data_IF_387587393175
#
_entry.id   IF_387587393175
#
_cell.length_a   1.000
_cell.length_b   1.000
_cell.length_c   1.000
_cell.angle_alpha   90.00
_cell.angle_beta   90.00
_cell.angle_gamma   90.00
#
_symmetry.space_group_name_H-M   'P 1'
#
loop_
_entity.id
_entity.type
_entity.pdbx_description
1 polymer ?
#
# COMPACT_ATOMS: atom_id res chain seq x y z
N UNK A 1 13.09 7.22 8.50
CA UNK A 1 13.38 6.79 9.29
C UNK A 1 14.72 7.78 10.35
N UNK A 2 15.72 8.03 9.79
CA UNK A 2 16.80 9.32 10.02
C UNK A 2 16.36 10.11 10.48
N UNK A 3 15.61 10.48 9.66
CA UNK A 3 15.39 12.39 9.77
C UNK A 3 13.93 12.34 10.75
N UNK A 4 13.69 11.32 11.02
CA UNK A 4 12.06 11.34 11.99
C UNK A 4 12.99 11.58 13.49
N UNK A 5 13.97 10.01 13.46
CA UNK A 5 14.98 9.61 14.73
C UNK A 5 15.51 11.54 15.10
N UNK A 6 15.85 12.14 14.34
CA UNK A 6 16.67 13.10 14.34
C UNK A 6 16.06 14.52 15.27
N UNK A 7 14.68 14.32 14.67
CA UNK A 7 13.66 14.98 14.98
C UNK A 7 12.82 14.52 16.44
N UNK A 8 13.49 13.31 16.95
CA UNK A 8 13.04 13.21 17.71
C UNK A 8 12.42 11.91 17.91
N UNK A 9 11.66 11.52 17.31
CA UNK A 9 10.69 10.50 17.12
C UNK A 9 11.50 8.63 17.35
N UNK A 10 10.58 8.39 18.67
CA UNK A 10 11.16 7.03 18.93
C UNK A 10 10.71 5.98 17.76
N UNK A 11 11.26 5.09 17.57
CA UNK A 11 10.87 3.78 16.78
C UNK A 11 11.40 2.45 17.29
N UNK A 12 10.59 1.92 17.35
CA UNK A 12 10.34 0.82 17.80
C UNK A 12 10.35 -0.44 17.25
N UNK A 13 11.12 -1.00 16.33
CA UNK A 13 11.25 -2.09 15.69
C UNK A 13 11.19 -3.48 16.36
N UNK A 14 10.53 -4.80 15.46
CA UNK A 14 10.53 -6.14 16.09
C UNK A 14 9.44 -5.41 17.30
N UNK A 15 8.06 -4.97 17.36
CA UNK A 15 7.44 -4.64 18.38
C UNK A 15 5.96 -5.00 17.79
N UNK A 16 5.76 -5.55 17.33
CA UNK A 16 4.01 -5.92 17.04
C UNK A 16 2.92 -5.21 18.32
N UNK A 17 1.86 -4.27 17.75
CA UNK A 17 0.72 -3.81 18.00
C UNK A 17 -0.36 -5.34 18.30
N UNK A 18 -0.62 -5.64 19.51
CA UNK A 18 -1.73 -6.46 19.58
C UNK A 18 -3.03 -5.99 19.85
N UNK A 19 -3.34 -4.91 20.40
CA UNK A 19 -4.22 -4.31 20.92
C UNK A 19 -4.39 -2.82 21.12
N UNK A 20 -5.49 -2.33 20.89
CA UNK A 20 -5.87 -0.88 21.18
C UNK A 20 -6.85 -0.40 22.46
N UNK A 21 -6.04 0.25 23.24
CA UNK A 21 -6.84 1.00 24.10
C UNK A 21 -7.86 1.95 24.35
N UNK A 22 -8.91 1.34 24.33
CA UNK A 22 -9.81 2.92 24.41
C UNK A 22 -10.82 3.08 25.78
N UNK A 23 -11.34 3.79 25.82
CA UNK A 23 -12.39 4.28 27.00
C UNK A 23 -13.33 5.03 26.29
N UNK A 24 -14.73 4.96 26.55
CA UNK A 24 -15.71 5.92 26.64
C UNK A 24 -15.34 6.40 24.90
N UNK A 25 -15.34 5.41 23.75
CA UNK A 25 -15.33 5.97 22.41
C UNK A 25 -13.79 6.73 22.50
N UNK A 26 -12.49 6.46 23.10
CA UNK A 26 -11.10 7.28 23.11
C UNK A 26 -10.19 6.71 23.12
N UNK A 27 -9.61 7.30 22.61
CA UNK A 27 -7.96 6.09 22.89
C UNK A 27 -7.50 6.50 24.01
N UNK A 28 -6.74 5.61 24.08
CA UNK A 28 -6.18 5.76 25.50
C UNK A 28 -4.66 4.96 25.23
N UNK A 29 -4.28 4.33 23.80
CA UNK A 29 -3.21 3.58 24.11
C UNK A 29 -2.85 2.36 22.81
N UNK A 30 -2.06 1.84 22.99
CA UNK A 30 -1.51 0.57 22.23
C UNK A 30 -0.97 -0.28 23.36
N UNK A 31 -1.54 -1.78 22.83
CA UNK A 31 -0.67 -2.96 23.67
C UNK A 31 0.37 -3.68 22.48
N UNK A 32 1.41 -3.60 23.25
CA UNK A 32 2.57 -4.35 22.45
C UNK A 32 2.66 -5.80 23.07
N UNK A 33 3.34 -6.37 22.89
CA UNK A 33 4.24 -7.74 23.38
C UNK A 33 5.04 -7.28 24.62
N UNK A 34 5.39 -6.19 24.41
CA UNK A 34 6.57 -5.76 25.45
C UNK A 34 5.87 -4.93 26.37
N UNK A 35 4.45 -4.68 26.39
CA UNK A 35 3.17 -3.74 27.38
C UNK A 35 2.75 -2.81 26.62
N UNK A 36 2.17 -1.71 27.62
CA UNK A 36 1.24 -1.04 27.10
C UNK A 36 2.37 0.45 27.09
N UNK A 37 1.74 0.88 25.98
CA UNK A 37 1.95 2.51 25.54
C UNK A 37 1.27 3.52 25.54
N UNK A 38 0.50 4.15 26.79
CA UNK A 38 -0.02 5.22 26.63
C UNK A 38 -0.57 6.51 25.71
N UNK A 39 -1.13 7.04 24.65
CA UNK A 39 -1.13 7.84 23.99
C UNK A 39 -2.75 8.79 24.13
N UNK A 40 -2.57 9.77 23.68
CA UNK A 40 -3.90 10.48 23.66
C UNK A 40 -4.28 10.43 22.21
N UNK A 41 -3.53 10.37 21.06
CA UNK A 41 -3.79 9.50 19.53
C UNK A 41 -3.04 8.27 19.17
N UNK A 42 -3.36 7.85 18.21
CA UNK A 42 -3.13 7.14 17.65
C UNK A 42 -3.32 6.84 15.83
N UNK A 43 -2.14 7.02 15.19
CA UNK A 43 -2.35 6.85 13.65
C UNK A 43 -1.91 5.41 13.20
N UNK A 44 -3.10 5.01 12.64
CA UNK A 44 -2.78 3.99 11.75
C UNK A 44 -2.02 3.88 10.40
N UNK A 45 -1.37 3.34 10.42
CA UNK A 45 -0.49 3.45 8.98
C UNK A 45 0.34 2.07 8.61
N UNK A 46 -1.14 1.26 8.66
CA UNK A 46 -0.06 0.01 8.61
C UNK A 46 -0.56 -1.30 7.41
N UNK A 47 -1.09 -0.54 6.60
CA UNK A 47 -1.15 -1.14 4.83
C UNK A 47 -1.87 -1.89 4.74
N UNK A 48 -1.46 -3.28 4.70
CA UNK A 48 -2.24 -4.44 4.40
C UNK A 48 -2.95 -5.48 5.40
N UNK A 49 -2.35 -4.76 6.86
CA UNK A 49 -3.50 -5.04 7.83
C UNK A 49 -3.72 -4.14 8.90
N UNK A 50 -4.30 -3.04 8.24
CA UNK A 50 -5.04 -2.16 8.50
C UNK A 50 -6.30 -2.12 9.42
N UNK A 51 -6.95 -3.41 8.21
CA UNK A 51 -8.42 -3.79 8.63
C UNK A 51 -8.56 -4.41 9.94
N UNK A 52 -7.37 -5.53 9.92
CA UNK A 52 -7.29 -6.60 11.22
C UNK A 52 -6.78 -5.42 12.73
N UNK A 53 -6.06 -4.40 12.12
CA UNK A 53 -5.85 -3.63 13.49
C UNK A 53 -6.78 -2.75 13.99
N UNK A 54 -7.55 -2.09 13.09
CA UNK A 54 -8.65 -1.30 13.23
C UNK A 54 -10.13 -2.00 14.10
N UNK A 55 -10.06 -3.66 13.55
CA UNK A 55 -10.96 -4.22 14.56
C UNK A 55 -10.77 -4.38 15.99
N UNK A 56 -9.85 -4.29 16.51
CA UNK A 56 -8.95 -4.41 17.67
C UNK A 56 -9.50 -2.60 18.57
N UNK A 57 -9.75 -2.44 17.67
CA UNK A 57 -10.88 -1.07 18.79
C UNK A 57 -12.04 -0.91 18.27
N UNK A 58 -12.60 -1.65 18.29
CA UNK A 58 -13.88 -2.17 17.36
C UNK A 58 -14.78 -1.55 16.13
N UNK A 59 -13.55 -0.85 15.18
CA UNK A 59 -13.57 -0.21 14.11
C UNK A 59 -13.45 -0.73 12.91
N UNK A 60 -14.58 -0.68 12.06
CA UNK A 60 -15.14 -1.26 10.27
C UNK A 60 -14.38 -0.43 9.72
N UNK A 61 -12.73 -1.00 8.75
CA UNK A 61 -12.79 0.21 7.56
C UNK A 61 -12.75 -0.57 6.66
N UNK A 62 -13.29 0.06 5.22
CA UNK A 62 -13.66 -0.76 3.96
C UNK A 62 -12.22 -0.80 3.39
N UNK A 63 -11.20 -1.35 3.94
CA UNK A 63 -9.99 -1.79 3.35
C UNK A 63 -10.04 -3.31 3.02
N UNK A 64 -9.51 -3.60 1.59
CA UNK A 64 -9.86 -4.98 1.31
C UNK A 64 -8.34 -5.69 0.68
N UNK A 65 -7.67 -6.70 0.94
CA UNK A 65 -6.40 -6.56 0.17
C UNK A 65 -6.63 -7.45 -1.22
N UNK A 66 -5.35 -7.01 -2.31
CA UNK A 66 -5.95 -7.58 -3.17
C UNK A 66 -4.31 -7.54 -3.75
N UNK A 67 -4.26 -8.77 -5.06
CA UNK A 67 -2.72 -9.48 -5.61
C UNK A 67 -2.58 -8.06 -5.94
N UNK A 68 -1.26 -7.74 -6.53
CA UNK A 68 -1.07 -6.89 -7.27
C UNK A 68 -0.17 -7.06 -8.48
N UNK A 69 -0.13 -7.44 -9.99
CA UNK A 69 1.54 -7.52 -10.64
C UNK A 69 1.70 -6.87 -11.52
N UNK A 70 3.20 -6.90 -11.84
CA UNK A 70 4.19 -6.54 -12.73
C UNK A 70 5.14 -7.84 -13.03
N UNK A 71 5.48 -7.03 -13.77
CA UNK A 71 6.53 -8.23 -15.15
C UNK A 71 7.50 -7.31 -15.05
N UNK A 72 9.22 -8.15 -14.78
CA UNK A 72 10.37 -7.70 -15.73
C UNK A 72 10.33 -7.82 -16.44
N UNK A 73 10.91 -7.78 -17.47
CA UNK A 73 11.66 -7.98 -19.18
C UNK A 73 12.86 -7.56 -18.62
N UNK A 74 13.74 -8.73 -19.45
CA UNK A 74 15.13 -8.22 -19.87
C UNK A 74 15.22 -7.39 -20.99
N UNK A 75 16.22 -6.80 -21.74
CA UNK A 75 16.33 -5.94 -22.91
C UNK A 75 14.95 -5.76 -23.61
N UNK A 76 15.06 -4.91 -24.54
CA UNK A 76 13.80 -4.94 -25.13
C UNK A 76 14.59 -3.95 -26.79
N UNK A 77 14.34 -4.84 -27.94
CA UNK A 77 14.70 -3.79 -29.12
C UNK A 77 14.06 -2.41 -29.30
N UNK A 78 14.35 -1.80 -29.77
CA UNK A 78 14.61 -0.60 -29.61
C UNK A 78 14.36 0.38 -28.49
N UNK A 79 14.32 0.37 -27.56
CA UNK A 79 14.56 1.00 -26.05
C UNK A 79 15.50 1.34 -25.74
N UNK A 80 16.65 2.30 -25.71
CA UNK A 80 17.70 2.52 -24.98
C UNK A 80 17.83 3.70 -24.39
N UNK A 81 18.22 3.55 -23.42
CA UNK A 81 18.62 4.62 -21.89
C UNK A 81 16.92 4.58 -21.41
N UNK A 82 17.09 6.18 -20.76
CA UNK A 82 16.20 6.16 -19.82
C UNK A 82 14.96 6.91 -20.87
N UNK A 83 13.47 5.89 -20.73
CA UNK A 83 12.26 6.30 -21.43
C UNK A 83 11.55 7.21 -20.44
N UNK A 84 10.41 8.04 -20.86
CA UNK A 84 9.52 8.58 -19.76
C UNK A 84 8.37 7.26 -19.36
N UNK A 85 8.24 7.11 -17.97
CA UNK A 85 7.31 6.27 -17.99
C UNK A 85 5.66 6.28 -18.70
N UNK A 86 5.23 5.33 -19.19
CA UNK A 86 4.31 5.07 -20.25
C UNK A 86 3.12 4.93 -18.99
N UNK A 87 1.84 5.41 -19.01
CA UNK A 87 0.82 5.28 -18.23
C UNK A 87 -0.57 5.11 -19.58
N UNK A 88 -0.95 4.10 -20.01
CA UNK A 88 -1.99 3.81 -20.61
C UNK A 88 -3.72 3.11 -19.61
N UNK A 89 -4.16 4.19 -19.41
CA UNK A 89 -5.58 3.52 -18.41
C UNK A 89 -6.52 2.96 -18.99
N UNK A 90 -6.56 3.56 -20.87
CA UNK A 90 -7.42 2.67 -22.02
C UNK A 90 -7.45 1.46 -22.00
N UNK A 91 -6.37 0.62 -21.82
CA UNK A 91 -5.30 -0.58 -22.19
C UNK A 91 -5.20 -0.94 -20.47
N UNK A 92 -5.68 -0.63 -19.27
CA UNK A 92 -4.95 -0.99 -17.73
C UNK A 92 -3.84 -0.95 -17.92
N UNK A 93 -2.41 -0.67 -18.20
CA UNK A 93 -1.48 -0.58 -18.00
C UNK A 93 -0.22 0.31 -18.09
N UNK A 94 0.90 -0.11 -17.40
CA UNK A 94 1.75 0.95 -17.07
C UNK A 94 3.35 0.42 -17.67
N UNK A 95 4.18 1.53 -18.10
CA UNK A 95 5.38 0.48 -18.36
C UNK A 95 6.46 1.72 -18.04
N UNK A 96 7.59 1.37 -17.54
CA UNK A 96 8.72 2.03 -17.15
C UNK A 96 10.08 1.10 -17.38
N UNK A 97 11.06 2.09 -17.93
CA UNK A 97 12.64 1.32 -18.00
C UNK A 97 13.19 0.93 -16.42
N UNK A 98 13.69 -0.08 -16.29
CA UNK A 98 13.87 -1.10 -15.58
C UNK A 98 15.24 -1.75 -16.27
N UNK A 99 16.55 -1.58 -14.84
CA UNK A 99 17.43 -2.33 -15.86
C UNK A 99 18.09 -2.61 -16.70
N UNK A 100 17.65 -2.19 -17.79
CA UNK A 100 17.66 -2.23 -19.07
C UNK A 100 17.17 -2.99 -20.21
N UNK A 101 15.67 -3.08 -19.17
CA UNK A 101 14.33 -3.85 -19.81
C UNK A 101 13.25 -2.93 -19.54
N UNK A 102 12.23 -3.34 -19.84
CA UNK A 102 10.65 -2.60 -18.77
C UNK A 102 10.79 -3.52 -17.99
N UNK A 103 9.32 -2.65 -16.73
CA UNK A 103 9.12 -3.06 -15.85
C UNK A 103 7.41 -2.86 -16.53
N UNK A 104 6.63 -3.92 -16.43
CA UNK A 104 5.04 -4.18 -17.23
C UNK A 104 4.40 -4.17 -16.11
N UNK A 105 3.73 -2.92 -15.71
CA UNK A 105 2.63 -3.13 -14.60
C UNK A 105 1.07 -3.09 -15.55
N UNK A 106 0.25 -3.49 -14.31
CA UNK A 106 -1.26 -3.07 -14.80
C UNK A 106 -1.94 -2.52 -13.66
N UNK A 107 -3.41 -1.86 -14.26
CA UNK A 107 -4.02 -1.37 -13.43
C UNK A 107 -5.59 -1.99 -13.58
N UNK A 108 -5.76 -3.17 -12.79
CA UNK A 108 -6.66 -4.57 -13.12
C UNK A 108 -8.04 -4.14 -12.83
N UNK A 109 -8.35 -4.19 -14.15
CA UNK A 109 -10.04 -3.94 -13.94
C UNK A 109 -11.01 -4.93 -13.04
N UNK A 110 -10.72 -5.92 -12.34
CA UNK A 110 -10.89 -6.81 -11.90
C UNK A 110 -9.82 -7.71 -10.51
N UNK A 111 -9.35 -6.88 -9.89
CA UNK A 111 -8.28 -7.60 -8.43
C UNK A 111 -8.68 -8.59 -8.15
N UNK A 112 -7.42 -9.39 -8.13
CA UNK A 112 -7.99 -10.69 -7.28
C UNK A 112 -7.69 -10.55 -5.92
N UNK A 113 -9.13 -10.30 -5.26
CA UNK A 113 -8.39 -10.69 -3.74
C UNK A 113 -8.03 -12.17 -3.55
N UNK A 114 -8.02 -11.98 -1.84
CA UNK A 114 -7.37 -12.88 -0.85
C UNK A 114 -7.64 -12.50 0.54
N UNK A 115 -7.74 -13.16 1.02
CA UNK A 115 -8.03 -13.42 2.59
C UNK A 115 -6.66 -13.05 3.20
N UNK A 116 -6.36 -12.26 3.95
CA UNK A 116 -4.91 -11.64 4.47
C UNK A 116 -4.92 -12.48 5.84
N UNK A 117 -5.86 -13.30 6.22
CA UNK A 117 -5.61 -14.46 7.47
C UNK A 117 -5.24 -15.81 7.16
N UNK A 118 -5.04 -15.56 5.91
CA UNK A 118 -4.52 -16.84 5.02
C UNK A 118 -2.45 -16.62 4.57
N UNK A 119 -2.34 -15.58 5.05
CA UNK A 119 -0.75 -15.50 5.01
C UNK A 119 -0.27 -15.69 6.36
N UNK A 120 0.70 -16.28 6.55
CA UNK A 120 1.55 -16.73 7.48
C UNK A 120 2.13 -15.76 8.38
N UNK A 121 1.97 -15.96 9.97
CA UNK A 121 2.34 -14.59 10.87
C UNK A 121 3.49 -14.46 10.79
N UNK A 122 4.58 -14.82 9.68
CA UNK A 122 5.74 -13.91 9.36
C UNK A 122 6.12 -13.38 8.26
N UNK A 123 4.76 -13.46 7.23
CA UNK A 123 4.52 -12.84 6.46
C UNK A 123 5.15 -11.65 6.56
N UNK A 124 6.34 -11.20 6.05
CA UNK A 124 6.88 -9.72 5.91
C UNK A 124 8.12 -9.91 4.74
N UNK A 125 8.43 -8.80 4.31
CA UNK A 125 9.01 -8.98 2.51
C UNK A 125 9.35 -10.15 1.92
N UNK A 126 8.07 -10.62 1.81
CA UNK A 126 7.77 -11.42 1.18
C UNK A 126 6.85 -11.05 -0.19
N UNK A 127 6.36 -11.88 -1.30
CA UNK A 127 5.74 -11.91 -2.52
C UNK A 127 5.07 -13.48 -2.67
N UNK A 128 3.57 -13.02 -3.03
CA UNK A 128 2.60 -14.02 -3.11
C UNK A 128 3.12 -15.04 -4.62
N UNK A 129 2.27 -15.84 -4.50
CA UNK A 129 2.54 -16.67 -5.88
C UNK A 129 2.44 -16.21 -7.17
N UNK A 130 3.28 -16.48 -8.20
CA UNK A 130 2.97 -15.95 -9.55
C UNK A 130 1.97 -16.29 -9.94
N UNK A 131 1.29 -15.61 -10.81
CA UNK A 131 -0.10 -16.07 -11.51
C UNK A 131 -0.23 -15.73 -12.87
N UNK A 132 0.24 -16.84 -13.67
CA UNK A 132 0.34 -16.42 -15.24
C UNK A 132 -0.71 -16.28 -16.04
N UNK A 133 -1.75 -16.99 -15.60
CA UNK A 133 -3.36 -16.93 -16.31
C UNK A 133 -3.67 -15.27 -15.70
N UNK A 134 -3.65 -15.28 -14.63
CA UNK A 134 -4.32 -14.08 -14.12
C UNK A 134 -3.71 -12.87 -15.20
N UNK A 135 -2.53 -12.83 -15.25
CA UNK A 135 -1.27 -11.76 -15.64
C UNK A 135 -1.35 -11.74 -17.46
N UNK A 136 -1.70 -13.07 -17.88
CA UNK A 136 -1.65 -13.11 -19.47
C UNK A 136 -2.72 -11.61 -20.22
N UNK A 137 -4.19 -12.03 -20.03
CA UNK A 137 -4.28 -10.53 -20.16
C UNK A 137 -3.79 -9.26 -20.55
N UNK A 138 -3.39 -8.95 -19.35
CA UNK A 138 -2.48 -7.52 -19.22
C UNK A 138 -1.37 -7.49 -19.85
N UNK A 139 -0.25 -8.77 -19.88
CA UNK A 139 0.44 -8.92 -20.88
C UNK A 139 0.48 -9.08 -22.12
N UNK A 140 -0.60 -9.10 -22.84
CA UNK A 140 -1.70 -9.73 -24.41
C UNK A 140 -1.63 -7.46 -24.92
N UNK A 141 -2.44 -7.07 -23.61
CA UNK A 141 -2.13 -5.82 -24.01
C UNK A 141 -1.09 -5.02 -24.13
N UNK A 142 -0.24 -5.06 -23.29
CA UNK A 142 1.00 -4.31 -23.03
C UNK A 142 2.21 -4.93 -24.34
N UNK A 143 1.94 -6.19 -24.50
CA UNK A 143 2.19 -6.33 -26.25
C UNK A 143 1.90 -5.62 -27.43
N UNK A 144 0.19 -5.66 -27.15
CA UNK A 144 -0.39 -4.79 -28.25
C UNK A 144 0.10 -3.25 -28.27
N UNK A 145 0.54 -2.72 -26.79
CA UNK A 145 1.12 -1.34 -26.72
C UNK A 145 2.57 -1.48 -27.58
N UNK A 146 3.09 -2.42 -27.12
CA UNK A 146 4.57 -2.10 -27.42
C UNK A 146 4.88 -3.42 -27.94
N UNK A 147 5.09 -3.82 -29.11
CA UNK A 147 5.16 -5.35 -29.88
C UNK A 147 6.42 -5.41 -29.71
N UNK A 148 7.43 -4.74 -29.49
CA UNK A 148 8.45 -5.16 -29.12
C UNK A 148 9.11 -6.50 -27.70
N UNK A 149 8.04 -6.26 -27.13
CA UNK A 149 7.93 -7.08 -25.84
C UNK A 149 7.37 -8.32 -26.55
N UNK A 150 7.19 -9.20 -27.20
CA UNK A 150 6.60 -10.35 -28.10
C UNK A 150 8.04 -10.88 -27.93
N UNK A 151 8.85 -10.53 -28.22
CA UNK A 151 10.22 -11.08 -28.27
C UNK A 151 11.37 -11.08 -27.09
N UNK A 152 10.60 -10.37 -25.82
CA UNK A 152 10.85 -9.77 -25.01
C UNK A 152 11.72 -11.16 -23.78
N UNK A 153 12.66 -11.26 -23.41
CA UNK A 153 12.85 -12.45 -22.18
C UNK A 153 12.50 -11.79 -21.01
N UNK A 154 11.12 -12.80 -20.45
CA UNK A 154 10.45 -12.23 -19.13
C UNK A 154 11.85 -12.94 -18.22
N UNK A 155 12.17 -11.70 -17.13
CA UNK A 155 13.39 -11.95 -16.35
C UNK A 155 12.13 -12.21 -14.83
N UNK A 156 11.15 -11.93 -15.16
CA UNK A 156 10.35 -12.09 -13.48
C UNK A 156 8.84 -11.67 -14.03
N UNK A 157 7.78 -12.60 -12.68
CA UNK A 157 6.79 -12.04 -12.34
C UNK A 157 6.50 -12.06 -10.96
N UNK A 158 6.45 -10.15 -10.55
CA UNK A 158 5.90 -10.10 -8.99
C UNK A 158 4.49 -10.05 -8.61
N UNK A 159 4.42 -10.34 -7.74
CA UNK A 159 2.73 -10.86 -7.50
C UNK A 159 2.79 -9.81 -5.85
N UNK A 160 2.63 -8.82 -5.38
CA UNK A 160 2.87 -8.31 -4.22
C UNK A 160 0.93 -8.08 -3.56
N UNK A 161 0.91 -8.07 -2.74
CA UNK A 161 -0.49 -7.72 -1.52
C UNK A 161 -0.58 -6.26 -1.49
N UNK A 162 -1.20 -5.49 -2.03
CA UNK A 162 -2.12 -4.57 -1.75
C UNK A 162 -3.15 -3.93 -1.06
N UNK A 163 -3.51 -2.89 -0.19
CA UNK A 163 -4.87 -2.75 -0.08
C UNK A 163 -5.42 -1.70 -0.47
N UNK A 164 -6.47 -2.13 -0.84
CA UNK A 164 -7.39 -1.02 -1.68
C UNK A 164 -8.52 -0.50 -0.92
N UNK A 165 -9.26 0.12 -1.37
CA UNK A 165 -10.87 0.66 -0.74
C UNK A 165 -12.05 0.75 -1.76
N UNK A 166 -12.87 0.67 -1.94
CA UNK A 166 -13.99 0.14 -2.70
C UNK A 166 -14.35 1.17 -3.41
N UNK A 167 -13.98 2.45 -3.22
CA UNK A 167 -14.18 3.48 -3.47
C UNK A 167 -12.58 3.93 -4.40
N UNK A 168 -11.88 3.73 -4.45
CA UNK A 168 -10.26 3.77 -4.87
C UNK A 168 -9.98 5.45 -4.19
N UNK A 169 -10.50 6.00 -2.63
CA UNK A 169 -10.30 6.62 -2.47
C UNK A 169 -9.64 6.16 -0.87
N UNK A 170 -8.01 6.61 -0.76
CA UNK A 170 -7.09 6.48 0.58
C UNK A 170 -8.22 7.01 1.36
N UNK A 171 -7.95 6.63 2.91
CA UNK A 171 -8.57 6.68 4.20
C UNK A 171 -7.08 7.80 4.92
N UNK A 172 -7.71 9.00 5.25
CA UNK A 172 -7.02 10.06 5.91
C UNK A 172 -7.68 10.50 6.70
N UNK A 173 -7.56 10.28 7.99
CA UNK A 173 -8.13 11.54 8.73
C UNK A 173 -8.66 10.58 10.27
N UNK A 174 -9.20 11.37 11.21
CA UNK A 174 -9.86 10.73 12.02
C UNK A 174 -11.31 9.87 11.89
N UNK A 175 -10.84 8.80 12.84
CA UNK A 175 -12.26 8.22 13.07
C UNK A 175 -13.32 8.73 13.58
N UNK A 176 -14.90 8.51 12.70
CA UNK A 176 -15.93 9.37 13.56
C UNK A 176 -16.36 8.51 14.69
N UNK A 177 -15.56 7.36 14.73
CA UNK A 177 -16.23 6.33 16.00
C UNK A 177 -15.64 6.25 17.02
N UNK A 178 -14.54 6.81 16.98
CA UNK A 178 -13.26 6.75 18.21
C UNK A 178 -12.17 7.96 18.06
N UNK A 179 -12.25 8.61 18.88
CA UNK A 179 -12.16 9.86 19.02
C UNK A 179 -10.12 9.71 19.18
N UNK A 180 -9.57 10.19 18.65
CA UNK A 180 -7.93 10.48 18.76
C UNK A 180 -7.41 8.88 17.83
N UNK A 181 -8.47 8.41 16.97
CA UNK A 181 -8.07 7.36 16.25
C UNK A 181 -7.79 7.78 14.44
N UNK A 182 -6.90 7.80 14.15
CA UNK A 182 -6.50 8.35 13.01
C UNK A 182 -5.94 7.22 12.00
N UNK A 183 -6.52 7.48 10.89
CA UNK A 183 -6.35 6.81 9.64
C UNK A 183 -5.46 6.87 8.66
N UNK A 184 -4.67 6.43 8.05
CA UNK A 184 -3.55 6.96 6.65
C UNK A 184 -3.15 5.72 6.11
N UNK A 185 -4.39 5.20 5.55
CA UNK A 185 -4.00 3.30 4.85
C UNK A 185 -4.92 3.42 3.67
N UNK A 186 -5.45 2.08 3.09
CA UNK A 186 -5.89 1.52 1.81
C UNK A 186 -5.39 3.23 0.44
N UNK A 187 -4.07 3.08 0.50
CA UNK A 187 -3.74 3.96 -0.63
C UNK A 187 -3.42 3.27 -1.91
N UNK A 188 -4.36 2.49 -2.14
CA UNK A 188 -4.79 1.71 -3.71
C UNK A 188 -3.62 2.29 -4.77
N UNK A 189 -2.34 1.24 -4.74
CA UNK A 189 -1.30 1.49 -4.99
C UNK A 189 -0.42 3.04 -5.20
N UNK A 190 -0.92 3.37 -4.54
CA UNK A 190 -0.22 5.05 -4.72
C UNK A 190 0.51 5.57 -3.55
N UNK A 191 0.79 4.51 -2.29
CA UNK A 191 0.96 5.09 -1.34
C UNK A 191 2.72 5.37 -1.63
N UNK A 192 3.41 4.85 -2.24
CA UNK A 192 5.03 5.36 -2.48
C UNK A 192 4.79 7.03 -2.91
N UNK A 193 4.16 7.71 -3.79
CA UNK A 193 4.28 9.09 -4.55
C UNK A 193 3.12 9.50 -3.28
N UNK A 194 2.41 9.52 -2.42
CA UNK A 194 1.44 9.76 -1.72
C UNK A 194 2.34 10.25 -0.20
N UNK A 195 2.44 8.83 0.46
CA UNK A 195 2.55 8.46 1.46
C UNK A 195 3.34 9.64 2.39
N UNK A 196 4.35 10.97 1.76
CA UNK A 196 4.99 11.89 2.63
C UNK A 196 3.96 12.87 2.73
N UNK A 197 2.99 13.24 1.79
CA UNK A 197 2.20 14.37 1.93
C UNK A 197 0.76 13.42 2.98
N UNK A 198 0.19 12.45 2.76
CA UNK A 198 -0.62 12.15 3.74
C UNK A 198 0.18 12.36 5.40
N UNK A 199 1.31 12.05 5.41
CA UNK A 199 1.69 11.75 6.91
C UNK A 199 2.29 13.16 7.19
N UNK A 200 2.00 14.34 6.61
CA UNK A 200 2.27 15.57 6.51
C UNK A 200 0.73 16.05 7.02
N UNK A 201 -0.44 15.85 6.17
CA UNK A 201 -1.79 16.23 6.25
C UNK A 201 -2.18 15.28 7.73
N UNK A 202 -2.24 14.24 8.19
CA UNK A 202 -2.33 13.22 8.83
C UNK A 202 -1.58 14.15 10.08
N UNK A 203 -0.58 14.31 10.85
CA UNK A 203 0.31 15.12 11.57
C UNK A 203 -0.37 16.50 11.36
N UNK A 204 -0.81 17.38 10.80
CA UNK A 204 -1.59 18.38 10.94
C UNK A 204 -2.85 18.66 11.25
N UNK A 205 -3.82 17.24 10.96
CA UNK A 205 -5.16 16.94 11.53
C UNK A 205 -5.00 16.60 13.05
N UNK A 206 -3.86 15.48 13.56
CA UNK A 206 -3.46 15.40 14.84
C UNK A 206 -3.80 16.59 15.76
N UNK A 207 -2.63 17.49 15.24
CA UNK A 207 -2.22 18.69 15.73
C UNK A 207 -3.52 19.63 15.72
N UNK A 208 -4.51 20.24 14.91
CA UNK A 208 -5.11 21.25 14.64
C UNK A 208 -6.54 20.65 14.44
N UNK A 209 -6.47 19.47 15.02
CA UNK A 209 -8.11 19.10 14.35
C UNK A 209 -8.95 18.84 13.11
N UNK A 210 -8.02 19.68 11.57
CA UNK A 210 -8.14 19.61 10.67
C UNK A 210 -7.00 19.20 10.02
N UNK A 211 -7.35 19.16 8.67
CA UNK A 211 -6.14 19.06 7.19
C UNK A 211 -6.00 20.17 7.08
N UNK A 212 -4.71 20.60 6.48
CA UNK A 212 -4.21 21.78 5.86
C UNK A 212 -5.16 22.24 4.59
N UNK A 213 -5.21 20.98 3.83
CA UNK A 213 -6.16 21.42 2.32
C UNK A 213 -7.10 20.95 2.65
N UNK A 214 -8.39 20.79 1.54
CA UNK A 214 -9.79 19.83 1.28
C UNK A 214 -9.05 19.01 0.85
N UNK A 215 -9.17 17.77 1.24
CA UNK A 215 -8.63 16.11 0.51
C UNK A 215 -10.17 15.13 0.24
#
# INVERSE_FOLDING_TARGET
VKGAKFRGARIFEETPITGILTENQKIRGVITEKGEIRCDAVALCSGLWSRELASKAGIQIPVWPCEQFYLLTGEVEGIKGHIPTLSDHDSHLYLRDESGGLLVGCFEPMGKSFDPAKLGKDFAFQLLQEDWEHFEPMMLNAIHRVPALEHAEVKKLLNGPESFTVDGSFLLGESAETKGFFLGCGMNSVGVATGSGAGMALAHCIIHGRTPMDL
#
